data_IF_181535946449
#
_entry.id   IF_181535946449
#
_cell.length_a   1.000
_cell.length_b   1.000
_cell.length_c   1.000
_cell.angle_alpha   90.00
_cell.angle_beta   90.00
_cell.angle_gamma   90.00
#
_symmetry.space_group_name_H-M   'P 1'
#
loop_
_entity.id
_entity.type
_entity.pdbx_description
1 polymer ?
#
# COMPACT_ATOMS: atom_id res chain seq x y z
N UNK A 1 -12.13 -20.77 3.40
CA UNK A 1 -11.49 -20.46 2.34
C UNK A 1 -10.27 -19.88 2.23
N UNK A 2 -9.59 -19.86 0.76
CA UNK A 2 -8.10 -19.09 0.73
C UNK A 2 -7.92 -17.96 1.19
N UNK A 3 -7.27 -17.45 1.79
CA UNK A 3 -6.88 -16.31 2.36
C UNK A 3 -6.69 -15.39 1.09
N UNK A 4 -6.82 -14.20 0.97
CA UNK A 4 -6.95 -13.08 -0.41
C UNK A 4 -5.81 -12.00 0.29
N UNK A 5 -4.86 -11.86 -0.35
CA UNK A 5 -4.22 -10.18 -0.16
C UNK A 5 -4.32 -9.56 -1.29
N UNK A 6 -5.12 -8.08 -0.99
CA UNK A 6 -5.70 -7.58 -1.78
C UNK A 6 -5.14 -5.91 -1.56
N UNK A 7 -4.16 -5.77 -0.96
CA UNK A 7 -3.47 -4.53 -0.27
C UNK A 7 -2.85 -3.62 -1.20
N UNK A 8 -3.07 -2.45 -1.56
CA UNK A 8 -2.50 -1.69 -2.21
C UNK A 8 -0.86 -1.12 -1.38
N UNK A 9 -0.89 -1.05 -0.21
CA UNK A 9 0.13 -1.08 0.98
C UNK A 9 1.55 -1.85 1.03
N UNK A 10 1.65 -2.37 0.13
CA UNK A 10 3.46 -3.44 -0.21
C UNK A 10 4.00 -3.07 1.10
N UNK A 11 4.10 -2.48 2.05
CA UNK A 11 4.48 -3.39 3.04
C UNK A 11 3.67 -4.08 3.83
N UNK A 12 2.62 -3.87 4.00
CA UNK A 12 1.88 -5.66 4.27
C UNK A 12 1.59 -6.54 3.17
N UNK A 13 2.32 -6.36 2.04
CA UNK A 13 1.93 -7.47 0.94
C UNK A 13 3.82 -8.21 1.40
N UNK A 14 4.24 -7.51 1.35
CA UNK A 14 5.74 -8.04 1.40
C UNK A 14 6.08 -8.67 2.64
N UNK A 15 5.25 -8.26 3.82
CA UNK A 15 4.84 -9.48 5.45
C UNK A 15 4.56 -10.48 5.18
N UNK A 16 3.97 -11.37 4.12
CA UNK A 16 3.31 -11.99 3.71
C UNK A 16 4.29 -13.28 3.06
N UNK A 17 6.07 -12.63 2.87
CA UNK A 17 6.48 -13.21 2.06
C UNK A 17 7.94 -13.63 3.42
N UNK A 18 8.52 -14.88 3.29
CA UNK A 18 9.79 -14.81 4.04
C UNK A 18 11.00 -14.16 3.72
N UNK A 19 12.23 -14.05 4.34
CA UNK A 19 13.28 -13.47 3.89
C UNK A 19 13.84 -14.09 2.66
N UNK A 20 13.54 -15.49 2.19
CA UNK A 20 13.98 -16.12 0.68
C UNK A 20 12.62 -15.33 -0.49
N UNK A 21 11.86 -14.76 0.06
CA UNK A 21 10.86 -14.10 -0.99
C UNK A 21 9.70 -15.29 -1.35
N UNK A 22 9.30 -15.87 -0.63
CA UNK A 22 8.34 -17.09 -0.79
C UNK A 22 7.31 -16.81 -0.15
N UNK A 23 6.17 -17.19 -0.45
CA UNK A 23 4.83 -16.50 0.21
C UNK A 23 5.32 -17.64 1.52
N UNK A 24 4.87 -17.22 3.05
CA UNK A 24 4.83 -17.75 4.46
C UNK A 24 3.07 -18.99 4.36
N UNK A 25 2.01 -18.15 3.94
CA UNK A 25 1.24 -18.97 3.44
C UNK A 25 1.21 -19.91 2.34
N UNK A 26 1.12 -20.51 1.99
CA UNK A 26 1.19 -21.86 0.55
C UNK A 26 -0.27 -21.53 0.10
N UNK A 27 -1.54 -21.23 1.04
CA UNK A 27 -2.54 -21.52 0.43
C UNK A 27 -3.20 -19.72 0.15
N UNK A 28 -2.40 -18.98 0.24
CA UNK A 28 -2.71 -17.19 -0.06
C UNK A 28 -2.40 -17.17 -1.55
N UNK A 29 -3.72 -16.21 -2.05
CA UNK A 29 -4.04 -15.54 -3.06
C UNK A 29 -3.86 -14.59 -3.09
N UNK A 30 -3.23 -13.73 -4.17
CA UNK A 30 -2.96 -12.27 -4.17
C UNK A 30 -3.92 -12.13 -5.27
N UNK A 31 -4.58 -11.21 -4.78
CA UNK A 31 -5.39 -9.84 -5.96
C UNK A 31 -5.26 -8.54 -5.74
N UNK A 32 -4.39 -8.02 -6.32
CA UNK A 32 -4.01 -6.78 -6.07
C UNK A 32 -4.34 -6.07 -7.52
N UNK A 33 -5.31 -5.03 -7.47
CA UNK A 33 -5.92 -4.12 -8.30
C UNK A 33 -4.98 -3.37 -8.75
N UNK A 34 -4.83 -2.70 -10.15
CA UNK A 34 -4.18 -1.56 -10.74
C UNK A 34 -5.21 -0.18 -10.01
N UNK A 35 -5.01 0.45 -9.08
CA UNK A 35 -5.84 1.46 -8.78
C UNK A 35 -5.89 2.48 -9.73
N UNK A 36 -5.46 2.70 -10.73
CA UNK A 36 -5.45 4.02 -11.89
C UNK A 36 -6.19 3.48 -12.70
N UNK A 37 -5.97 1.90 -13.60
CA UNK A 37 -6.68 2.36 -14.32
C UNK A 37 -8.25 1.04 -14.32
N UNK A 38 -7.66 0.59 -12.57
CA UNK A 38 -8.90 -1.00 -12.25
C UNK A 38 -9.70 -1.53 -13.27
N UNK A 39 -9.07 -1.90 -14.13
CA UNK A 39 -9.04 -3.30 -14.93
C UNK A 39 -7.83 -4.16 -14.88
N UNK A 40 -6.80 -4.27 -14.34
CA UNK A 40 -5.87 -5.55 -14.56
C UNK A 40 -5.21 -5.54 -13.04
N UNK A 41 -5.05 -6.72 -12.59
CA UNK A 41 -4.35 -7.22 -11.56
C UNK A 41 -2.66 -6.37 -11.58
N UNK A 42 -1.94 -6.18 -10.78
CA UNK A 42 -0.48 -6.51 -10.62
C UNK A 42 -0.10 -7.76 -10.63
N UNK A 43 1.20 -7.91 -11.70
CA UNK A 43 1.79 -9.35 -11.54
C UNK A 43 2.64 -9.79 -10.79
N UNK A 44 1.91 -10.13 -9.32
CA UNK A 44 2.48 -10.36 -8.33
C UNK A 44 1.52 -11.74 -7.71
N UNK A 45 1.88 -12.69 -8.25
CA UNK A 45 1.18 -13.67 -7.76
C UNK A 45 1.40 -15.01 -6.42
N UNK A 46 0.57 -15.92 -6.48
CA UNK A 46 0.83 -17.45 -5.66
C UNK A 46 1.38 -18.44 -7.03
N UNK A 47 2.90 -18.52 -7.17
CA UNK A 47 2.69 -18.90 -8.54
C UNK A 47 2.41 -20.60 -8.23
N UNK A 48 1.90 -21.31 -7.16
CA UNK A 48 1.92 -22.85 -7.01
C UNK A 48 0.09 -23.01 -6.79
N UNK A 49 -0.70 -21.59 -7.15
CA UNK A 49 -1.89 -21.44 -7.68
C UNK A 49 -2.96 -20.85 -8.51
N UNK A 50 -1.52 -19.99 -8.66
CA UNK A 50 -2.33 -19.48 -10.37
C UNK A 50 -0.89 -18.12 -11.09
N UNK A 51 -1.17 -18.66 -12.11
CA UNK A 51 -0.03 -18.43 -13.00
C UNK A 51 -0.26 -16.67 -13.51
N UNK A 52 0.74 -16.28 -13.81
CA UNK A 52 0.54 -14.56 -14.03
C UNK A 52 0.33 -15.08 -16.27
N UNK A 53 -1.00 -13.91 -16.24
CA UNK A 53 -1.60 -13.80 -17.69
C UNK A 53 -2.14 -12.58 -18.31
N UNK A 54 -0.60 -12.17 -19.26
CA UNK A 54 -0.78 -10.43 -20.00
C UNK A 54 -2.28 -10.03 -19.98
N UNK A 55 -3.35 -10.76 -20.11
CA UNK A 55 -4.76 -10.21 -20.06
C UNK A 55 -5.18 -9.94 -19.41
N UNK A 56 -5.02 -10.47 -17.68
CA UNK A 56 -5.36 -10.02 -16.71
C UNK A 56 -4.72 -9.36 -15.52
N UNK A 57 -3.24 -9.18 -16.04
CA UNK A 57 -2.09 -8.82 -14.99
C UNK A 57 -1.47 -7.65 -16.10
N UNK A 58 -0.39 -6.86 -15.37
CA UNK A 58 0.21 -5.82 -15.61
C UNK A 58 1.29 -5.83 -14.62
N UNK A 59 2.50 -6.09 -15.48
CA UNK A 59 4.14 -5.47 -14.40
C UNK A 59 3.29 -3.78 -13.84
N UNK A 60 3.87 -3.94 -12.79
CA UNK A 60 3.86 -3.21 -11.83
C UNK A 60 4.90 -2.51 -11.05
N UNK A 61 5.49 -1.28 -10.32
CA UNK A 61 6.05 -0.83 -9.60
C UNK A 61 5.50 -0.02 -8.31
N UNK A 62 6.06 -0.10 -7.01
CA UNK A 62 6.10 0.46 -5.81
C UNK A 62 6.97 1.55 -5.51
N UNK A 63 6.12 2.85 -5.53
CA UNK A 63 7.01 3.86 -4.51
C UNK A 63 6.95 3.76 -3.14
N UNK A 64 8.59 3.93 -3.22
CA UNK A 64 9.51 3.87 -1.99
C UNK A 64 8.71 4.28 -1.01
N UNK A 65 8.74 5.52 -0.66
CA UNK A 65 8.44 6.78 -0.22
C UNK A 65 7.00 6.39 0.88
N UNK A 66 6.15 6.10 0.14
CA UNK A 66 4.95 5.61 0.76
C UNK A 66 4.51 4.19 0.55
N UNK A 67 5.25 3.24 -0.25
CA UNK A 67 4.65 1.73 -0.64
C UNK A 67 3.44 1.77 -1.14
N UNK A 68 3.25 2.50 -1.84
CA UNK A 68 1.81 2.03 -2.62
C UNK A 68 1.89 1.41 -4.01
N UNK A 69 1.95 0.29 -4.58
CA UNK A 69 2.10 -0.11 -6.28
C UNK A 69 0.94 0.24 -7.02
N UNK A 70 1.50 0.52 -8.31
CA UNK A 70 0.92 0.70 -9.62
C UNK A 70 1.19 -0.15 -10.37
N UNK A 71 0.27 -0.28 -11.50
CA UNK A 71 0.76 -1.01 -13.56
C UNK A 71 1.45 0.10 -13.50
N UNK A 72 2.63 -0.30 -14.23
CA UNK A 72 4.20 0.46 -14.68
C UNK A 72 3.43 1.53 -15.32
N UNK A 73 2.69 1.15 -16.50
CA UNK A 73 2.10 2.09 -17.50
C UNK A 73 1.62 2.73 -17.03
N UNK A 74 0.31 2.36 -16.26
CA UNK A 74 -0.37 3.24 -15.25
C UNK A 74 0.81 4.89 -14.87
N UNK A 75 1.50 3.93 -14.01
CA UNK A 75 1.94 4.99 -13.33
C UNK A 75 3.25 6.10 -13.99
N UNK A 76 3.95 5.18 -14.87
CA UNK A 76 4.55 6.14 -15.46
C UNK A 76 3.70 7.27 -16.64
N UNK A 77 2.55 6.86 -16.89
CA UNK A 77 1.56 7.72 -17.49
C UNK A 77 1.66 8.76 -17.08
N UNK A 78 0.69 8.72 -15.49
CA UNK A 78 0.73 9.72 -14.40
C UNK A 78 1.90 10.51 -14.36
N UNK A 79 3.29 10.31 -14.20
CA UNK A 79 4.08 11.23 -13.84
C UNK A 79 4.78 11.66 -15.42
N UNK A 80 4.50 11.16 -16.48
CA UNK A 80 4.76 11.91 -17.69
C UNK A 80 3.50 13.18 -17.67
N UNK A 81 2.53 13.46 -16.84
CA UNK A 81 1.52 14.48 -17.00
C UNK A 81 2.61 15.82 -16.20
N UNK A 82 3.52 15.28 -15.86
CA UNK A 82 4.07 16.40 -14.41
C UNK A 82 3.78 16.23 -13.01
N UNK A 83 2.86 14.90 -12.65
CA UNK A 83 2.65 14.81 -11.72
C UNK A 83 4.16 14.13 -10.74
N UNK A 84 4.18 14.89 -9.36
CA UNK A 84 5.30 14.22 -8.51
C UNK A 84 4.68 13.59 -7.43
N UNK A 85 3.72 12.98 -7.27
CA UNK A 85 3.15 12.87 -6.30
C UNK A 85 2.16 11.28 -6.48
N UNK A 86 2.14 10.11 -5.32
CA UNK A 86 1.20 9.15 -5.53
C UNK A 86 -0.21 9.39 -5.67
N UNK A 87 -0.17 8.64 -6.77
CA UNK A 87 -1.74 8.88 -6.78
C UNK A 87 -3.02 8.32 -5.93
N UNK A 88 -2.17 7.59 -4.79
CA UNK A 88 -3.44 6.96 -4.12
C UNK A 88 -3.39 8.21 -2.79
N UNK A 89 -2.32 7.90 -2.02
CA UNK A 89 -2.01 9.08 -0.77
C UNK A 89 -1.53 10.54 -1.21
N UNK A 90 -1.18 11.03 -2.34
CA UNK A 90 -0.31 12.17 -2.52
C UNK A 90 1.29 12.19 -1.71
N UNK A 91 1.57 11.48 -1.26
CA UNK A 91 3.34 11.49 -1.07
C UNK A 91 4.08 11.72 -1.95
N UNK A 92 4.98 12.38 -1.66
CA UNK A 92 6.14 12.52 -3.01
C UNK A 92 6.38 11.29 -3.55
N UNK A 93 6.93 11.70 -5.15
CA UNK A 93 7.87 9.59 -5.08
C UNK A 93 9.30 9.89 -5.69
N UNK A 94 9.93 11.66 -5.04
CA UNK A 94 10.57 11.59 -4.83
C UNK A 94 11.54 12.71 -3.58
N UNK A 95 12.53 11.77 -3.56
CA UNK A 95 13.01 12.24 -1.60
C UNK A 95 14.13 13.14 -1.79
N UNK A 96 13.69 14.99 -2.26
CA UNK A 96 14.47 15.89 -2.75
C UNK A 96 15.29 15.77 -3.29
N UNK A 97 16.82 16.20 -3.51
CA UNK A 97 17.90 16.71 -4.50
C UNK A 97 18.61 15.29 -4.20
N UNK A 98 18.33 14.18 -3.20
CA UNK A 98 19.28 12.98 -3.19
C UNK A 98 19.03 11.35 -4.02
N UNK A 99 17.45 11.58 -3.94
CA UNK A 99 17.08 10.33 -4.39
C UNK A 99 15.50 10.35 -5.55
N UNK A 100 16.75 10.55 -6.95
CA UNK A 100 15.78 9.96 -8.01
C UNK A 100 14.86 9.18 -7.86
N UNK A 101 13.43 9.44 -8.28
CA UNK A 101 12.51 8.14 -8.19
C UNK A 101 13.21 7.55 -8.89
N UNK A 102 13.37 5.92 -8.63
CA UNK A 102 13.60 4.23 -9.27
C UNK A 102 12.15 3.78 -8.87
N UNK A 103 12.07 3.65 -10.49
CA UNK A 103 10.55 2.67 -11.04
C UNK A 103 11.26 1.58 -10.92
N UNK A 104 11.55 0.46 -10.16
CA UNK A 104 11.47 -0.51 -9.96
C UNK A 104 10.36 -1.66 -10.63
N UNK A 105 10.92 -1.97 -11.97
CA UNK A 105 9.92 -2.54 -12.75
C UNK A 105 9.78 -4.40 -12.29
N UNK A 106 8.92 -4.80 -11.92
CA UNK A 106 8.17 -5.90 -10.96
C UNK A 106 7.10 -6.97 -12.02
N UNK A 107 7.40 -8.07 -11.58
CA UNK A 107 6.01 -8.84 -12.04
C UNK A 107 6.25 -9.45 -13.55
N UNK A 108 7.27 -9.13 -14.30
CA UNK A 108 8.14 -9.67 -15.55
C UNK A 108 7.51 -11.20 -15.88
N UNK A 109 8.26 -11.36 -14.78
CA UNK A 109 7.81 -13.38 -14.78
C UNK A 109 6.70 -13.50 -13.67
N UNK A 110 6.13 -14.66 -14.03
CA UNK A 110 5.24 -15.35 -12.90
C UNK A 110 5.73 -16.21 -12.15
N UNK A 111 6.88 -16.86 -12.45
CA UNK A 111 7.86 -17.71 -11.74
C UNK A 111 8.12 -17.71 -10.14
N UNK A 112 8.21 -18.53 -9.20
CA UNK A 112 8.56 -18.19 -8.04
C UNK A 112 10.12 -17.53 -7.87
N UNK A 113 11.04 -17.91 -8.56
CA UNK A 113 12.34 -16.90 -8.53
C UNK A 113 12.86 -15.57 -8.78
N UNK A 114 11.78 -15.31 -9.96
CA UNK A 114 11.89 -13.80 -10.34
C UNK A 114 11.02 -13.15 -9.38
N UNK A 115 9.61 -13.76 -8.58
CA UNK A 115 8.98 -13.15 -7.56
C UNK A 115 9.28 -12.77 -7.06
N UNK A 116 10.62 -14.17 -5.93
CA UNK A 116 11.30 -13.79 -4.45
C UNK A 116 12.68 -12.88 -5.54
N UNK A 117 13.15 -12.43 -6.34
CA UNK A 117 13.87 -11.50 -6.16
C UNK A 117 13.52 -9.80 -6.34
N UNK A 118 11.80 -10.46 -7.35
CA UNK A 118 11.45 -8.57 -6.80
C UNK A 118 11.26 -8.56 -5.36
N UNK A 119 10.88 -9.36 -5.13
CA UNK A 119 10.14 -9.05 -3.03
C UNK A 119 11.29 -8.61 -2.37
N UNK A 120 12.25 -9.31 -2.76
CA UNK A 120 13.78 -8.10 -2.32
C UNK A 120 13.90 -7.27 -2.80
N UNK A 121 14.25 -6.84 -3.91
CA UNK A 121 14.26 -5.61 -4.31
C UNK A 121 13.19 -4.29 -3.36
N UNK A 122 11.91 -4.79 -4.06
CA UNK A 122 10.76 -4.13 -3.38
C UNK A 122 11.12 -3.79 -1.39
N UNK A 123 11.67 -4.90 -0.66
CA UNK A 123 11.90 -4.59 0.86
C UNK A 123 13.19 -3.57 0.60
N UNK A 124 13.98 -3.72 -0.07
CA UNK A 124 15.36 -3.04 -0.07
C UNK A 124 14.79 -1.36 -0.59
N UNK A 125 14.07 -1.27 -1.54
CA UNK A 125 13.32 -0.09 -1.86
C UNK A 125 12.49 0.82 -0.23
N UNK A 126 11.75 -0.23 0.05
CA UNK A 126 10.90 0.05 0.89
C UNK A 126 11.35 0.42 2.25
N UNK A 127 12.63 -0.04 3.18
CA UNK A 127 13.05 0.42 4.06
C UNK A 127 13.78 2.19 3.88
N UNK A 128 13.22 2.56 3.19
CA UNK A 128 13.53 3.92 3.43
C UNK A 128 15.24 4.69 3.24
N UNK A 129 14.60 6.15 3.40
CA UNK A 129 16.22 6.68 2.82
C UNK A 129 16.53 7.24 4.61
N UNK A 130 17.43 6.60 4.80
CA UNK A 130 18.01 7.01 6.02
C UNK A 130 18.45 8.46 6.10
N UNK A 131 19.37 9.15 4.98
CA UNK A 131 19.71 10.63 4.63
C UNK A 131 18.64 11.40 4.28
N UNK A 132 17.32 11.06 4.35
CA UNK A 132 16.61 12.22 4.07
C UNK A 132 15.25 12.70 5.25
N UNK A 133 15.29 12.00 6.39
CA UNK A 133 14.41 11.51 7.03
C UNK A 133 12.86 11.73 6.63
N UNK A 134 12.76 11.14 5.63
CA UNK A 134 11.18 11.39 5.29
C UNK A 134 10.57 10.22 6.23
N UNK A 135 9.27 10.93 6.56
CA UNK A 135 8.11 11.93 6.13
C UNK A 135 9.09 13.07 6.22
N UNK A 136 9.11 14.05 5.59
CA UNK A 136 9.18 15.62 6.30
C UNK A 136 8.85 16.10 7.26
N UNK A 137 9.77 16.43 7.84
CA UNK A 137 9.02 17.20 9.82
C UNK A 137 7.67 17.79 9.52
N UNK A 138 7.13 18.39 8.23
CA UNK A 138 5.93 19.11 8.29
C UNK A 138 4.90 17.90 8.06
N UNK A 139 5.30 17.11 6.76
CA UNK A 139 4.36 15.85 6.91
C UNK A 139 4.26 15.22 8.61
N UNK A 140 5.27 14.40 9.24
CA UNK A 140 5.06 14.37 10.20
C UNK A 140 4.42 14.97 11.17
N UNK A 141 4.58 16.27 11.15
CA UNK A 141 3.39 16.85 12.18
C UNK A 141 2.10 16.87 11.29
N UNK A 142 1.54 17.04 10.40
CA UNK A 142 0.26 17.09 9.76
C UNK A 142 -0.02 15.58 9.42
N UNK A 143 0.67 14.58 9.95
CA UNK A 143 -0.17 13.12 10.08
C UNK A 143 0.10 13.15 11.85
N UNK A 144 0.60 13.66 12.18
CA UNK A 144 0.36 13.44 13.97
C UNK A 144 -1.21 14.09 14.29
N UNK A 145 -0.91 15.58 13.46
CA UNK A 145 -2.67 16.41 14.19
C UNK A 145 -3.57 15.76 13.26
N UNK A 146 -3.66 14.71 11.99
CA UNK A 146 -4.53 14.21 11.71
C UNK A 146 -4.72 13.19 12.19
N UNK A 147 -4.20 12.44 13.03
CA UNK A 147 -4.39 11.55 14.50
C UNK A 147 -4.68 11.62 15.16
N UNK A 148 -4.27 12.89 16.06
CA UNK A 148 -4.69 13.58 17.26
C UNK A 148 -6.57 14.38 17.07
N UNK A 149 -6.68 14.88 15.55
CA UNK A 149 -7.98 15.23 15.20
C UNK A 149 -9.03 13.75 15.26
N UNK A 150 -8.55 12.99 14.51
CA UNK A 150 -9.29 11.13 14.70
C UNK A 150 -9.61 11.27 16.30
N UNK A 151 -8.66 11.16 16.78
CA UNK A 151 -9.08 10.30 18.05
C UNK A 151 -10.02 11.29 19.14
N UNK A 152 -9.88 12.49 18.67
CA UNK A 152 -10.37 13.81 19.45
C UNK A 152 -12.33 13.13 18.83
N UNK A 153 -12.00 13.23 17.39
CA UNK A 153 -13.85 12.86 17.14
C UNK A 153 -13.91 11.41 17.62
N UNK A 154 -13.32 10.64 17.65
CA UNK A 154 -13.57 9.34 18.22
C UNK A 154 -14.35 9.32 19.49
N UNK A 155 -13.46 10.61 20.43
CA UNK A 155 -13.78 10.66 22.03
C UNK A 155 -15.39 11.28 22.25
N UNK A 156 -15.30 12.42 21.01
CA UNK A 156 -16.86 12.87 20.83
C UNK A 156 -17.66 11.77 20.75
N UNK A 157 -17.84 11.40 19.78
CA UNK A 157 -18.58 9.99 18.82
C UNK A 157 -18.89 9.19 20.24
N UNK A 158 -17.84 8.93 20.84
CA UNK A 158 -18.15 8.30 22.46
C UNK A 158 -18.97 8.78 23.72
N UNK A 159 -18.40 9.57 23.77
CA UNK A 159 -19.21 10.92 25.02
C UNK A 159 -20.79 10.81 24.63
N UNK A 160 -20.68 11.03 23.24
CA UNK A 160 -22.42 11.48 23.04
C UNK A 160 -23.12 10.11 22.50
N UNK A 161 -22.95 9.32 22.47
CA UNK A 161 -22.94 7.40 22.59
C UNK A 161 -23.46 7.68 24.01
N UNK A 162 -22.80 7.73 24.92
CA UNK A 162 -23.22 7.68 26.41
C UNK A 162 -24.38 8.58 26.86
N UNK A 163 -24.02 9.97 26.74
CA UNK A 163 -25.18 10.77 26.69
C UNK A 163 -26.68 10.49 25.92
N UNK A 164 -26.24 9.90 25.40
CA UNK A 164 -27.37 9.46 24.28
C UNK A 164 -28.14 7.68 25.03
N UNK A 165 -27.26 6.88 25.56
CA UNK A 165 -27.50 6.01 26.69
C UNK A 165 -28.17 6.42 28.02
N UNK A 166 -27.34 7.29 28.31
CA UNK A 166 -28.13 7.81 29.33
C UNK A 166 -29.48 8.52 29.43
N UNK A 167 -29.82 9.24 28.44
CA UNK A 167 -31.15 10.03 28.20
C UNK A 167 -32.21 8.88 27.86
N UNK A 168 -31.81 8.13 27.08
CA UNK A 168 -32.49 7.77 26.73
C UNK A 168 -32.98 5.96 28.40
N UNK A 169 -31.69 6.66 29.16
CA UNK A 169 -32.35 5.10 30.27
C UNK A 169 -33.02 5.87 31.68
N UNK A 170 -33.30 7.46 30.92
CA UNK A 170 -34.24 8.19 31.95
C UNK A 170 -35.86 8.06 31.49
N UNK A 171 -36.03 7.84 30.56
CA UNK A 171 -37.15 7.82 29.74
C UNK A 171 -38.19 5.97 30.30
N UNK A 172 -37.85 6.09 31.40
CA UNK A 172 -38.80 4.93 31.92
C UNK A 172 -39.03 5.07 33.18
N UNK A 173 -39.66 5.98 33.86
CA UNK A 173 -40.71 5.65 35.15
C UNK A 173 -41.83 5.33 34.87
N UNK A 174 -41.81 4.00 35.25
CA UNK A 174 -43.11 3.40 35.28
C UNK A 174 -43.37 1.90 33.84
#
# INVERSE_FOLDING_TARGET
>A
MPVIIDSQNFKKVVAQFNYAGELVNKQARIQIDCVICREKLLGITNPSLSQLNDNEHERYAVLPLCGHAFGYDCLRNWLNTGSRECPLCRTPTECGKYHKLDLTICGIKGDATSQASDIRKIRQALQGCHKCLYPPAKQKAALVQQQERFEEAQGRADLQERLEAMSQGWQNPY
#
